data_IF_692616433334
#
_entry.id   IF_692616433334
#
_cell.length_a   1.000
_cell.length_b   1.000
_cell.length_c   1.000
_cell.angle_alpha   90.00
_cell.angle_beta   90.00
_cell.angle_gamma   90.00
#
_symmetry.space_group_name_H-M   'P 1'
#
loop_
_entity.id
_entity.type
_entity.pdbx_description
1 polymer ?
#
# COMPACT_ATOMS: atom_id res chain seq x y z
N UNK A 1 -34.33 -8.95 16.01
CA UNK A 1 -34.33 -10.11 16.87
C UNK A 1 -32.87 -9.18 17.27
N UNK A 2 -32.89 -8.01 18.37
CA UNK A 2 -31.52 -8.02 18.88
C UNK A 2 -31.00 -9.08 19.49
N UNK A 3 -29.41 -9.23 19.26
CA UNK A 3 -28.68 -9.79 19.77
C UNK A 3 -28.36 -9.10 21.09
N UNK A 4 -28.30 -9.98 21.99
CA UNK A 4 -27.67 -9.92 23.40
C UNK A 4 -26.16 -10.19 23.42
N UNK A 5 -25.54 -8.63 23.26
CA UNK A 5 -23.91 -9.16 23.44
C UNK A 5 -23.80 -9.04 24.76
N UNK A 6 -22.90 -10.62 24.77
CA UNK A 6 -22.08 -10.35 26.08
C UNK A 6 -20.63 -10.40 26.58
N UNK A 7 -20.55 -9.38 25.61
CA UNK A 7 -18.93 -8.65 25.42
C UNK A 7 -18.99 -7.60 24.26
N UNK A 8 -18.23 -6.66 24.55
CA UNK A 8 -17.90 -5.79 23.42
C UNK A 8 -17.31 -5.81 22.22
N UNK A 9 -16.16 -6.90 22.49
CA UNK A 9 -15.49 -7.26 21.10
C UNK A 9 -16.42 -8.44 20.52
N UNK A 10 -15.90 -7.36 18.89
CA UNK A 10 -16.31 -8.32 17.43
C UNK A 10 -15.54 -9.55 17.40
N UNK A 11 -16.13 -10.48 17.62
CA UNK A 11 -15.55 -12.05 17.26
C UNK A 11 -15.78 -12.11 15.33
N UNK A 12 -15.18 -11.93 14.60
CA UNK A 12 -15.10 -12.34 12.94
C UNK A 12 -15.49 -13.64 13.18
N UNK A 13 -16.33 -13.87 11.55
CA UNK A 13 -16.25 -15.06 11.38
C UNK A 13 -15.74 -15.30 10.53
N UNK A 14 -15.09 -17.05 10.38
CA UNK A 14 -14.15 -17.46 9.57
C UNK A 14 -14.47 -16.73 8.01
N UNK A 15 -13.24 -16.14 7.48
CA UNK A 15 -13.90 -15.47 6.26
C UNK A 15 -12.62 -16.42 5.37
N UNK A 16 -12.50 -16.49 4.09
CA UNK A 16 -11.54 -16.69 2.91
C UNK A 16 -10.77 -15.52 2.44
N UNK A 17 -10.68 -14.37 2.75
CA UNK A 17 -10.07 -13.23 2.34
C UNK A 17 -8.59 -13.12 2.51
N UNK A 18 -8.32 -13.69 3.71
CA UNK A 18 -6.85 -13.79 3.69
C UNK A 18 -6.39 -14.65 2.86
N UNK A 19 -6.78 -16.09 2.66
CA UNK A 19 -6.27 -17.08 1.93
C UNK A 19 -5.93 -16.17 0.79
N UNK A 20 -7.18 -15.69 0.07
CA UNK A 20 -6.82 -14.99 -1.27
C UNK A 20 -5.98 -13.98 -1.33
N UNK A 21 -5.82 -13.01 -0.31
CA UNK A 21 -5.14 -12.22 -0.41
C UNK A 21 -3.45 -12.39 -0.25
N UNK A 22 -3.54 -13.47 0.85
CA UNK A 22 -1.88 -14.48 0.49
C UNK A 22 -1.61 -14.77 -0.79
N UNK A 23 -2.51 -15.58 -1.71
CA UNK A 23 -2.14 -16.46 -2.59
C UNK A 23 -2.10 -15.20 -3.82
N UNK A 24 -2.73 -14.18 -3.72
CA UNK A 24 -2.51 -13.01 -4.54
C UNK A 24 -0.96 -12.13 -4.62
N UNK A 25 -0.95 -12.06 -3.36
CA UNK A 25 0.51 -11.62 -2.83
C UNK A 25 1.50 -12.67 -3.96
N UNK A 26 1.92 -13.72 -3.27
CA UNK A 26 2.26 -13.85 -3.65
C UNK A 26 2.58 -14.27 -5.68
N UNK A 27 1.35 -14.53 -6.47
CA UNK A 27 1.75 -13.91 -7.88
C UNK A 27 2.10 -12.79 -7.80
N UNK A 28 1.72 -11.78 -7.25
CA UNK A 28 2.51 -11.27 -7.16
C UNK A 28 3.78 -10.21 -7.47
N UNK A 29 4.60 -10.95 -6.46
CA UNK A 29 5.90 -10.77 -5.68
C UNK A 29 6.49 -11.79 -6.68
N UNK A 30 6.04 -13.18 -7.17
CA UNK A 30 6.54 -13.86 -8.10
C UNK A 30 6.55 -13.42 -9.51
N UNK A 31 5.43 -12.70 -9.83
CA UNK A 31 5.43 -12.12 -11.07
C UNK A 31 6.43 -11.48 -11.90
N UNK A 32 6.24 -10.16 -10.82
CA UNK A 32 7.34 -9.16 -10.30
C UNK A 32 8.88 -9.46 -10.45
N UNK A 33 9.28 -10.78 -9.62
CA UNK A 33 10.34 -11.33 -9.80
C UNK A 33 11.03 -11.69 -11.16
N UNK A 34 9.90 -12.22 -12.01
CA UNK A 34 10.30 -13.34 -13.03
C UNK A 34 10.35 -11.78 -14.08
N UNK A 35 9.30 -10.83 -13.92
CA UNK A 35 9.44 -9.74 -14.98
C UNK A 35 10.60 -9.32 -15.00
N UNK A 36 11.33 -8.90 -13.84
CA UNK A 36 12.69 -8.37 -13.82
C UNK A 36 13.87 -9.20 -14.02
N UNK A 37 13.30 -10.63 -14.26
CA UNK A 37 14.77 -11.27 -14.78
C UNK A 37 14.21 -11.63 -16.45
N UNK A 38 13.51 -11.15 -16.97
CA UNK A 38 13.27 -11.33 -18.21
C UNK A 38 12.34 -12.50 -19.30
N UNK A 39 11.69 -13.35 -17.74
CA UNK A 39 11.07 -14.33 -18.01
C UNK A 39 9.78 -14.40 -18.44
N UNK A 40 9.52 -15.41 -19.45
CA UNK A 40 8.39 -15.46 -20.43
C UNK A 40 7.49 -15.45 -19.50
N UNK A 41 5.75 -14.52 -19.33
CA UNK A 41 4.93 -14.51 -19.12
C UNK A 41 4.65 -14.09 -17.54
N UNK A 42 6.38 -13.46 -16.92
CA UNK A 42 5.96 -12.87 -15.45
C UNK A 42 5.42 -11.73 -15.53
N UNK A 43 5.02 -10.94 -16.37
CA UNK A 43 3.75 -9.72 -16.27
C UNK A 43 2.48 -10.28 -16.68
N UNK A 44 2.45 -10.64 -16.92
CA UNK A 44 0.92 -11.76 -16.93
C UNK A 44 0.27 -11.97 -15.24
N UNK A 45 1.30 -13.10 -14.53
CA UNK A 45 1.10 -13.55 -13.62
C UNK A 45 1.13 -12.57 -12.19
N UNK A 46 2.22 -11.14 -12.84
CA UNK A 46 1.59 -10.31 -11.42
C UNK A 46 0.39 -9.83 -11.74
N UNK A 47 0.35 -9.43 -12.93
CA UNK A 47 -1.24 -8.70 -13.04
C UNK A 47 -2.47 -9.35 -12.56
N UNK A 48 -2.55 -11.18 -12.72
CA UNK A 48 -3.17 -12.01 -12.57
C UNK A 48 -3.36 -11.71 -10.94
N UNK A 49 -2.42 -11.40 -10.04
CA UNK A 49 -1.80 -11.31 -8.62
C UNK A 49 -2.48 -9.60 -7.95
N UNK A 50 -2.49 -8.97 -9.08
CA UNK A 50 -3.19 -7.39 -8.98
C UNK A 50 -4.63 -7.89 -8.61
N UNK A 51 -5.14 -8.56 -9.51
CA UNK A 51 -6.48 -8.52 -9.81
C UNK A 51 -7.20 -9.34 -8.38
N UNK A 52 -6.35 -10.23 -8.18
CA UNK A 52 -6.68 -11.57 -7.06
C UNK A 52 -6.90 -10.72 -5.81
N UNK A 53 -5.62 -9.63 -5.82
CA UNK A 53 -5.90 -8.78 -4.10
C UNK A 53 -6.97 -7.53 -4.30
N UNK A 54 -7.11 -7.09 -5.46
CA UNK A 54 -8.29 -6.09 -5.14
C UNK A 54 -9.24 -6.70 -5.30
N UNK A 55 -9.31 -7.82 -5.89
CA UNK A 55 -10.80 -8.31 -5.90
C UNK A 55 -10.77 -8.73 -4.47
N UNK A 56 -10.06 -9.61 -3.44
CA UNK A 56 -9.94 -10.13 -2.42
C UNK A 56 -10.80 -8.80 -0.95
N UNK A 57 -9.57 -7.75 -1.55
CA UNK A 57 -9.55 -6.35 -0.64
C UNK A 57 -11.08 -5.54 -0.84
N UNK A 58 -11.43 -5.75 -1.85
CA UNK A 58 -12.76 -4.99 -2.40
C UNK A 58 -14.16 -6.01 -1.44
N UNK A 59 -14.02 -7.08 -1.84
CA UNK A 59 -14.68 -8.48 -1.13
C UNK A 59 -14.91 -7.98 0.55
N UNK A 60 -13.58 -7.96 1.20
CA UNK A 60 -13.45 -7.81 2.57
C UNK A 60 -13.79 -6.44 2.91
N UNK A 61 -13.70 -5.08 2.32
CA UNK A 61 -14.45 -3.97 2.63
C UNK A 61 -16.20 -3.97 2.54
N UNK A 62 -16.44 -4.94 1.89
CA UNK A 62 -17.88 -5.16 1.84
C UNK A 62 -18.51 -5.63 2.90
N UNK A 63 -17.58 -6.99 3.02
CA UNK A 63 -18.04 -7.59 4.66
C UNK A 63 -18.11 -6.62 5.67
N UNK A 64 -16.90 -6.11 5.80
CA UNK A 64 -16.90 -5.30 7.17
C UNK A 64 -17.77 -3.85 6.75
N UNK A 65 -17.86 -3.28 6.18
CA UNK A 65 -19.66 -2.62 5.94
C UNK A 65 -20.34 -3.24 6.65
N UNK A 66 -21.12 -4.27 6.31
CA UNK A 66 -21.85 -4.92 6.15
C UNK A 66 -21.88 -5.09 7.81
N UNK A 67 -21.16 -5.63 8.65
CA UNK A 67 -20.96 -6.38 10.07
C UNK A 67 -20.99 -4.67 10.65
N UNK A 68 -20.84 -3.81 10.19
CA UNK A 68 -20.64 -1.97 10.40
C UNK A 68 -22.67 -1.74 10.66
N UNK A 69 -23.20 -1.40 9.33
CA UNK A 69 -24.28 -1.51 9.30
C UNK A 69 -24.99 -2.00 9.19
N UNK A 70 -25.28 -2.88 9.07
CA UNK A 70 -26.84 -4.50 9.56
C UNK A 70 -26.26 -5.32 10.05
N UNK A 71 -25.48 -5.64 10.41
CA UNK A 71 -24.67 -6.39 11.90
C UNK A 71 -25.19 -5.47 13.07
N UNK A 72 -24.57 -4.13 13.24
CA UNK A 72 -24.29 -3.13 14.17
C UNK A 72 -23.32 -3.68 15.27
N UNK A 73 -21.91 -4.82 14.37
CA UNK A 73 -21.37 -5.25 15.55
C UNK A 73 -19.92 -4.67 15.79
N UNK A 74 -20.00 -3.40 15.27
CA UNK A 74 -19.38 -1.99 15.72
C UNK A 74 -19.96 -1.74 17.06
N UNK A 75 -19.50 -1.82 18.18
CA UNK A 75 -19.09 -1.28 19.19
C UNK A 75 -18.35 -0.03 19.41
N UNK A 76 -18.39 0.89 20.11
CA UNK A 76 -17.19 2.19 20.35
C UNK A 76 -16.05 1.57 20.91
N UNK A 77 -15.98 0.36 21.41
CA UNK A 77 -14.63 -0.32 21.58
C UNK A 77 -13.86 -0.46 20.10
N UNK A 78 -14.88 -1.41 19.23
CA UNK A 78 -14.43 -1.80 17.91
C UNK A 78 -13.75 -0.26 17.41
N UNK A 79 -14.72 0.79 17.21
CA UNK A 79 -14.65 2.03 16.54
C UNK A 79 -12.95 2.67 16.80
N UNK A 80 -13.09 2.48 18.69
CA UNK A 80 -11.45 3.18 18.51
C UNK A 80 -10.73 2.35 18.47
N UNK A 81 -11.19 0.98 18.28
CA UNK A 81 -10.15 -0.26 17.66
C UNK A 81 -9.43 0.11 16.07
N UNK A 82 -10.61 0.63 15.11
CA UNK A 82 -10.24 0.67 13.70
C UNK A 82 -9.26 2.05 13.56
N UNK A 83 -9.68 3.09 14.57
CA UNK A 83 -9.14 4.48 14.53
C UNK A 83 -7.64 4.15 14.74
N UNK A 84 -7.50 3.52 16.04
CA UNK A 84 -6.26 3.33 16.18
C UNK A 84 -5.71 2.66 15.42
N UNK A 85 -6.24 1.80 14.74
CA UNK A 85 -5.30 1.22 13.62
C UNK A 85 -4.98 1.97 12.01
N UNK A 86 -5.81 2.97 12.28
CA UNK A 86 -5.99 3.78 10.81
C UNK A 86 -4.73 4.70 11.23
N UNK A 87 -4.54 5.32 12.74
CA UNK A 87 -3.48 6.16 13.15
C UNK A 87 -2.37 5.26 12.54
N UNK A 88 -2.04 4.54 13.14
CA UNK A 88 -0.47 3.98 12.90
C UNK A 88 -0.24 3.15 11.64
N UNK A 89 -1.23 2.93 10.41
CA UNK A 89 -1.07 2.94 9.17
C UNK A 89 -0.43 4.09 8.97
N UNK A 90 -0.57 5.06 8.96
CA UNK A 90 -0.35 6.83 8.50
C UNK A 90 0.86 6.74 8.76
N UNK A 91 1.00 6.59 10.18
CA UNK A 91 2.18 6.78 10.76
C UNK A 91 3.50 5.63 9.75
N UNK A 92 3.09 4.20 9.79
CA UNK A 92 3.65 3.30 9.35
C UNK A 92 4.43 3.51 7.49
N UNK A 93 3.27 4.96 7.20
CA UNK A 93 3.38 5.54 5.73
C UNK A 93 4.49 7.11 5.89
N UNK A 94 4.11 7.58 6.97
CA UNK A 94 5.35 9.02 7.57
C UNK A 94 7.05 8.08 7.42
N UNK A 95 6.93 6.81 7.66
CA UNK A 95 8.29 5.96 8.13
C UNK A 95 8.96 5.78 6.97
N UNK A 96 7.99 5.53 6.02
CA UNK A 96 8.40 4.89 4.94
C UNK A 96 9.43 6.16 4.09
N UNK A 97 8.26 6.97 4.23
CA UNK A 97 8.72 7.93 3.07
C UNK A 97 10.36 9.01 4.32
N UNK A 98 10.01 8.83 5.38
CA UNK A 98 11.06 9.18 5.96
C UNK A 98 12.58 8.73 5.66
N UNK A 99 12.16 6.91 5.94
CA UNK A 99 13.17 6.25 5.44
C UNK A 99 14.10 6.41 3.92
N UNK A 100 13.04 7.02 2.68
CA UNK A 100 13.67 7.18 1.84
C UNK A 100 14.39 8.66 1.88
N UNK A 101 13.77 9.61 2.27
CA UNK A 101 14.15 11.03 2.10
C UNK A 101 15.82 10.82 3.25
N UNK A 102 15.86 10.30 4.09
CA UNK A 102 16.74 10.09 4.91
C UNK A 102 17.98 9.23 3.88
N UNK A 103 17.68 8.26 3.19
CA UNK A 103 18.82 7.54 2.12
C UNK A 103 19.07 8.67 1.43
N UNK A 104 18.17 9.26 0.82
CA UNK A 104 18.62 10.47 -0.47
C UNK A 104 19.56 11.30 0.18
N UNK A 105 19.07 11.83 1.50
CA UNK A 105 20.52 12.99 1.86
C UNK A 105 21.62 12.10 2.20
N UNK A 106 21.33 11.11 2.84
CA UNK A 106 22.72 10.38 3.15
C UNK A 106 23.29 10.30 2.10
N UNK A 107 23.03 9.92 0.48
CA UNK A 107 23.46 9.34 -0.05
C UNK A 107 23.96 11.18 -0.95
N UNK A 108 23.59 12.25 -0.57
CA UNK A 108 23.17 13.77 -1.18
C UNK A 108 24.80 14.34 -0.08
N UNK A 109 24.73 13.96 0.81
CA UNK A 109 25.50 14.65 1.62
C UNK A 109 27.24 14.32 1.68
N UNK A 110 26.71 12.57 1.81
CA UNK A 110 27.99 11.90 2.08
C UNK A 110 28.08 11.00 0.72
N UNK A 111 28.59 11.28 -0.26
CA UNK A 111 28.54 10.10 -1.24
C UNK A 111 29.73 9.12 -1.43
N UNK A 112 29.36 7.87 -1.77
CA UNK A 112 29.97 6.56 -1.24
C UNK A 112 31.01 6.09 -2.18
N UNK A 113 31.52 5.68 -1.88
CA UNK A 113 32.74 5.65 -3.29
C UNK A 113 32.25 4.74 -4.21
N UNK A 114 31.09 3.86 -4.10
CA UNK A 114 30.68 2.82 -4.79
C UNK A 114 29.79 3.46 -5.48
N UNK A 115 29.41 4.82 -5.20
CA UNK A 115 28.27 5.74 -6.57
C UNK A 115 29.51 6.84 -7.31
N UNK A 116 30.67 6.48 -6.66
CA UNK A 116 31.63 7.26 -7.43
C UNK A 116 31.82 8.80 -6.91
N UNK A 117 31.55 8.59 -5.75
CA UNK A 117 32.14 9.78 -4.76
C UNK A 117 31.35 10.93 -5.36
N UNK A 118 30.31 10.75 -5.92
CA UNK A 118 29.46 12.13 -7.06
C UNK A 118 28.51 12.21 -6.56
N UNK A 119 27.33 13.00 -6.57
CA UNK A 119 26.06 13.12 -6.51
C UNK A 119 25.87 14.17 -7.41
N UNK A 120 24.65 13.90 -8.43
CA UNK A 120 24.13 12.70 -8.69
C UNK A 120 24.95 11.96 -9.83
N UNK A 121 24.91 10.62 -9.02
CA UNK A 121 25.76 9.55 -10.15
C UNK A 121 25.97 9.92 -11.20
N UNK A 122 27.01 9.55 -11.93
CA UNK A 122 27.30 9.42 -13.50
C UNK A 122 25.83 8.46 -13.71
N UNK A 123 25.32 9.14 -15.07
CA UNK A 123 24.39 8.41 -15.74
C UNK A 123 22.77 8.43 -15.04
N UNK A 124 22.53 9.17 -14.25
CA UNK A 124 21.29 9.30 -13.53
C UNK A 124 21.07 10.69 -14.16
N UNK A 125 19.84 11.59 -14.95
CA UNK A 125 19.80 12.81 -15.43
C UNK A 125 18.75 13.22 -14.49
N UNK A 126 18.70 14.73 -13.46
CA UNK A 126 18.04 15.37 -12.69
C UNK A 126 17.16 15.74 -13.62
N UNK A 127 15.34 15.61 -13.31
CA UNK A 127 14.41 16.19 -13.78
C UNK A 127 14.90 17.52 -13.80
N UNK A 128 15.00 18.27 -15.32
CA UNK A 128 14.66 19.56 -15.19
C UNK A 128 13.87 19.85 -14.16
N UNK A 129 14.09 21.28 -14.07
CA UNK A 129 13.11 22.03 -12.85
C UNK A 129 11.89 22.50 -14.19
N UNK A 130 12.02 22.13 -15.00
CA UNK A 130 10.68 22.45 -16.10
C UNK A 130 9.40 21.38 -16.22
N UNK A 131 10.14 20.43 -16.19
CA UNK A 131 9.17 19.14 -16.18
C UNK A 131 8.27 18.63 -14.54
N UNK A 132 8.67 19.44 -13.92
CA UNK A 132 8.54 19.38 -12.02
C UNK A 132 7.17 20.47 -12.26
N UNK A 133 7.17 21.51 -13.10
CA UNK A 133 6.25 22.55 -13.26
C UNK A 133 4.96 22.41 -14.05
N UNK A 134 5.54 22.30 -15.23
CA UNK A 134 4.54 20.80 -15.91
C UNK A 134 3.22 19.90 -15.09
N UNK A 135 4.11 19.33 -14.13
CA UNK A 135 3.65 18.58 -13.87
C UNK A 135 2.65 19.06 -12.19
N UNK A 136 2.99 20.21 -11.61
CA UNK A 136 2.45 20.75 -11.04
C UNK A 136 1.05 21.90 -11.88
N UNK A 137 1.60 22.26 -12.44
CA UNK A 137 0.53 22.74 -14.17
C UNK A 137 -0.80 21.36 -14.42
N UNK A 138 -0.46 20.32 -15.07
CA UNK A 138 -0.93 19.23 -14.81
C UNK A 138 -1.99 18.87 -13.84
N UNK A 139 -1.45 18.98 -12.64
CA UNK A 139 -2.01 18.78 -11.07
C UNK A 139 -3.22 20.08 -10.97
N UNK A 140 -2.87 21.07 -11.37
CA UNK A 140 -4.12 22.28 -11.27
C UNK A 140 -4.74 22.30 -12.04
N UNK A 141 -4.92 21.49 -13.38
CA UNK A 141 -5.76 21.47 -14.59
C UNK A 141 -6.78 20.39 -14.12
N UNK A 142 -6.21 19.23 -13.91
CA UNK A 142 -6.88 17.84 -13.21
C UNK A 142 -8.35 18.49 -11.73
N UNK A 143 -7.79 19.51 -11.02
CA UNK A 143 -8.41 20.50 -10.09
C UNK A 143 -9.59 21.32 -10.60
N UNK A 144 -9.45 21.87 -11.77
CA UNK A 144 -10.76 22.82 -12.41
C UNK A 144 -11.54 21.84 -13.06
#
# INVERSE_FOLDING_TARGET
MAKTRRHLFHILKVSPWPLFSSMGALFLVSGLTFYMHNIKNGFTISLVGILVISWAATSWVFDVIDEATYSGDHSIAVQMGITSGFILFIVSEIMLFFGFFWAFFHCSLCPSIEIGSIFPPVGIHVIKHQVFLYLILFINFIRC
#
